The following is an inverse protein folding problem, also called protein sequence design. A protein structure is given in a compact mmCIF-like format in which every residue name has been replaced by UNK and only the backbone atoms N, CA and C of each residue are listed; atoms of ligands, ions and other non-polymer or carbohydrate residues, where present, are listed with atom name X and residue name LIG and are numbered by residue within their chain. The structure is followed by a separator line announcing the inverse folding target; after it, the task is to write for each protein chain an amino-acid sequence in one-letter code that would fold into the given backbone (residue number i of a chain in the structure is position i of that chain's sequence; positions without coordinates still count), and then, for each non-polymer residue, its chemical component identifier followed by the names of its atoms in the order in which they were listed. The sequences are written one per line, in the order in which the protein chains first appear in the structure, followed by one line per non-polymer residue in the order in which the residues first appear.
data_IF_670520256265
#
_entry.id   IF_670520256265
#
_cell.length_a   1.000
_cell.length_b   1.000
_cell.length_c   1.000
_cell.angle_alpha   90.00
_cell.angle_beta   90.00
_cell.angle_gamma   90.00
#
_symmetry.space_group_name_H-M   'P 1'
#
loop_
_entity.id
_entity.type
_entity.pdbx_description
1 polymer ?
#
# COMPACT_ATOMS: atom_id res chain seq x y z
N UNK A 1 31.81 18.82 -37.78
CA UNK A 1 31.43 19.80 -36.71
C UNK A 1 30.09 19.51 -36.68
N UNK A 2 29.40 18.22 -37.26
CA UNK A 2 27.74 17.58 -36.88
C UNK A 2 28.21 17.18 -34.99
N UNK A 3 29.17 16.46 -34.99
CA UNK A 3 28.97 15.56 -33.26
C UNK A 3 29.72 16.30 -32.43
N UNK A 4 30.07 17.82 -32.12
CA UNK A 4 30.34 18.05 -31.53
C UNK A 4 28.98 18.76 -30.94
N UNK A 5 27.68 19.01 -32.30
CA UNK A 5 26.88 19.82 -31.78
C UNK A 5 26.02 19.15 -31.28
N UNK A 6 25.81 17.82 -31.69
CA UNK A 6 25.07 16.52 -31.18
C UNK A 6 25.73 16.18 -29.68
N UNK A 7 26.66 16.55 -29.54
CA UNK A 7 26.99 16.01 -28.03
C UNK A 7 26.76 17.14 -27.11
N UNK A 8 26.79 18.26 -27.52
CA UNK A 8 25.97 19.30 -26.34
C UNK A 8 24.84 19.59 -26.53
N UNK A 9 23.98 18.91 -27.81
CA UNK A 9 22.41 18.65 -27.06
C UNK A 9 22.17 17.81 -26.40
N UNK A 10 22.83 16.97 -26.78
CA UNK A 10 22.34 15.05 -25.45
C UNK A 10 22.86 15.79 -24.22
N UNK A 11 23.88 16.80 -24.11
CA UNK A 11 24.49 16.99 -22.87
C UNK A 11 23.38 18.26 -21.92
N UNK A 12 23.47 19.09 -22.74
CA UNK A 12 21.81 20.03 -22.50
C UNK A 12 20.30 19.49 -22.81
N UNK A 13 19.87 19.08 -22.94
CA UNK A 13 19.02 17.78 -22.57
C UNK A 13 18.96 17.22 -22.02
N UNK A 14 20.01 16.42 -21.48
CA UNK A 14 20.27 15.93 -20.34
C UNK A 14 20.38 16.50 -18.96
N UNK A 15 20.60 17.66 -18.91
CA UNK A 15 20.98 18.93 -17.92
C UNK A 15 19.59 19.54 -17.67
N UNK A 16 19.02 19.67 -18.94
CA UNK A 16 17.55 20.18 -18.75
C UNK A 16 16.77 18.78 -18.45
N UNK A 17 16.50 17.82 -18.55
CA UNK A 17 15.66 16.43 -17.71
C UNK A 17 16.39 16.34 -16.16
N UNK A 18 17.51 16.86 -15.74
CA UNK A 18 18.40 16.63 -14.49
C UNK A 18 17.13 17.86 -13.85
N UNK A 19 16.95 18.72 -14.49
CA UNK A 19 16.44 20.25 -13.45
C UNK A 19 15.01 20.01 -13.45
N UNK A 20 14.17 19.48 -14.51
CA UNK A 20 12.79 19.74 -14.45
C UNK A 20 12.63 18.13 -14.15
N UNK A 21 13.33 17.10 -13.78
CA UNK A 21 13.31 16.19 -12.25
C UNK A 21 13.09 16.71 -11.36
N UNK A 22 14.04 18.04 -11.02
CA UNK A 22 13.92 18.62 -9.30
C UNK A 22 13.05 19.36 -8.61
N UNK A 23 12.05 19.15 -9.94
CA UNK A 23 10.41 19.79 -9.35
C UNK A 23 9.64 18.68 -9.29
N UNK A 24 9.91 17.46 -9.83
CA UNK A 24 8.88 16.07 -9.90
C UNK A 24 9.12 15.08 -9.13
N UNK A 25 8.05 14.88 -7.77
CA UNK A 25 8.54 13.90 -6.90
C UNK A 25 7.87 12.22 -7.12
N UNK A 26 7.97 11.30 -7.47
CA UNK A 26 7.36 9.90 -7.80
C UNK A 26 7.29 9.73 -6.63
N UNK A 27 5.88 8.92 -6.39
CA UNK A 27 5.60 8.79 -4.93
C UNK A 27 4.81 7.06 -5.46
N UNK A 28 5.58 5.74 -5.14
CA UNK A 28 4.94 4.63 -5.39
C UNK A 28 4.55 4.66 -3.89
N UNK A 29 3.62 3.84 -4.00
CA UNK A 29 2.51 3.64 -2.27
C UNK A 29 1.28 2.36 -2.51
N UNK A 30 1.25 1.88 -1.45
CA UNK A 30 -0.08 1.05 -1.51
C UNK A 30 -1.17 1.39 -0.59
N UNK A 31 -2.75 1.39 -0.85
CA UNK A 31 -3.55 2.19 -0.82
C UNK A 31 -3.57 2.54 0.93
N UNK A 32 -3.14 1.93 1.86
CA UNK A 32 -3.04 2.40 3.50
C UNK A 32 -2.19 3.63 3.06
N UNK A 33 -0.94 4.00 2.79
CA UNK A 33 -0.66 4.97 2.54
C UNK A 33 -1.51 6.42 2.23
N UNK A 34 -2.20 6.30 1.43
CA UNK A 34 -3.10 7.52 0.89
C UNK A 34 -4.02 7.52 2.29
N UNK A 35 -4.38 6.48 2.83
CA UNK A 35 -5.52 7.15 3.72
C UNK A 35 -4.60 7.29 5.52
N UNK A 36 -3.34 6.87 5.62
CA UNK A 36 -3.15 6.81 7.15
C UNK A 36 -1.86 8.21 7.10
N UNK A 37 -1.52 8.52 5.73
CA UNK A 37 -0.20 8.98 5.59
C UNK A 37 0.02 10.38 5.21
N UNK A 38 -0.78 10.36 3.52
CA UNK A 38 -0.69 11.46 2.76
C UNK A 38 -1.75 13.00 3.44
N UNK A 39 -2.62 12.51 4.11
CA UNK A 39 -3.35 13.90 4.69
C UNK A 39 -2.56 14.42 5.54
N UNK A 40 -1.89 13.97 6.19
CA UNK A 40 -0.89 14.39 7.33
C UNK A 40 0.36 14.89 6.48
N UNK A 41 0.80 14.50 5.78
CA UNK A 41 2.32 14.87 4.94
C UNK A 41 2.40 16.06 4.30
N UNK A 42 1.14 15.57 3.58
CA UNK A 42 0.95 16.34 1.69
C UNK A 42 0.94 17.51 1.87
N UNK A 43 0.12 18.31 2.96
CA UNK A 43 -0.40 19.85 3.33
C UNK A 43 0.82 20.64 3.65
N UNK A 44 1.88 19.92 4.81
CA UNK A 44 2.71 20.21 5.06
C UNK A 44 4.03 20.36 3.56
N UNK A 45 4.43 19.55 2.71
CA UNK A 45 5.08 19.32 1.81
C UNK A 45 4.67 20.45 0.63
N UNK A 46 3.64 20.75 0.28
CA UNK A 46 3.28 21.47 -0.22
C UNK A 46 3.22 23.78 0.26
N UNK A 47 3.32 22.83 1.66
CA UNK A 47 3.30 24.63 2.29
C UNK A 47 4.94 25.10 2.08
N UNK A 48 5.81 23.99 2.30
CA UNK A 48 7.30 24.46 2.07
C UNK A 48 7.72 23.93 0.80
N UNK A 49 7.17 23.70 -0.06
CA UNK A 49 7.37 23.29 -1.76
C UNK A 49 6.84 23.26 -2.41
N UNK A 50 5.79 24.72 -2.25
CA UNK A 50 5.00 25.15 -3.43
C UNK A 50 5.06 24.75 -5.14
N UNK A 51 6.28 24.52 -5.52
CA UNK A 51 6.74 24.62 -6.90
C UNK A 51 6.97 22.96 -6.93
N UNK A 52 6.55 22.11 -6.01
CA UNK A 52 7.21 20.66 -6.10
C UNK A 52 5.81 20.18 -6.53
N UNK A 53 5.63 19.31 -7.71
CA UNK A 53 4.70 18.46 -8.53
C UNK A 53 5.15 16.63 -7.69
N UNK A 54 4.07 16.39 -6.62
CA UNK A 54 4.11 14.95 -6.34
C UNK A 54 3.49 14.48 -7.58
N UNK A 55 3.83 13.27 -8.37
CA UNK A 55 2.97 12.28 -8.98
C UNK A 55 2.79 10.88 -8.07
N UNK A 56 1.54 10.25 -8.07
CA UNK A 56 1.43 9.36 -6.74
C UNK A 56 1.00 8.12 -8.00
N UNK A 57 1.51 6.90 -7.83
CA UNK A 57 1.78 5.97 -8.38
C UNK A 57 1.12 4.13 -7.42
N UNK A 58 -0.26 4.17 -7.24
CA UNK A 58 -1.16 3.14 -6.78
C UNK A 58 -0.34 1.75 -7.14
N UNK A 59 0.90 0.79 -6.78
CA UNK A 59 1.67 -0.42 -6.75
C UNK A 59 1.58 -1.16 -6.05
N UNK A 60 1.58 -2.28 -5.93
CA UNK A 60 2.49 -3.59 -5.22
C UNK A 60 3.97 -3.20 -4.68
N UNK A 61 3.66 -3.74 -3.96
CA UNK A 61 5.68 -3.57 -2.77
C UNK A 61 6.48 -4.56 -3.91
N UNK A 62 6.51 -5.25 -4.64
CA UNK A 62 7.50 -5.57 -5.87
C UNK A 62 7.38 -4.84 -7.09
N UNK A 63 5.94 -4.15 -7.53
CA UNK A 63 6.40 -3.11 -8.31
C UNK A 63 6.69 -2.20 -7.84
N UNK A 64 6.77 -1.53 -6.56
CA UNK A 64 7.72 -0.22 -6.40
C UNK A 64 9.18 -0.76 -6.04
N UNK A 65 9.75 -1.75 -5.58
CA UNK A 65 10.70 -2.15 -5.75
C UNK A 65 11.46 -2.24 -6.88
N UNK A 66 11.29 -2.51 -8.07
CA UNK A 66 11.05 -2.35 -9.29
C UNK A 66 11.29 -0.97 -9.98
N UNK A 67 10.26 -0.16 -9.72
CA UNK A 67 9.86 1.16 -10.10
C UNK A 67 11.09 2.11 -9.25
N UNK A 68 11.80 1.70 -7.83
CA UNK A 68 12.95 2.09 -7.25
C UNK A 68 14.46 2.16 -8.17
N UNK A 69 13.96 0.92 -8.34
CA UNK A 69 15.29 0.21 -9.55
C UNK A 69 15.55 1.08 -10.64
N UNK A 70 14.43 0.86 -11.58
CA UNK A 70 14.57 1.71 -12.62
C UNK A 70 14.42 3.24 -12.69
N UNK A 71 14.60 3.91 -11.14
CA UNK A 71 14.48 5.48 -11.31
C UNK A 71 13.01 6.20 -12.01
N UNK A 72 11.88 5.59 -11.84
CA UNK A 72 10.41 5.58 -12.12
C UNK A 72 9.59 6.16 -10.84
N UNK A 73 9.88 5.76 -9.59
CA UNK A 73 9.26 6.38 -8.22
C UNK A 73 10.92 6.92 -7.18
N UNK A 74 10.38 7.70 -6.40
CA UNK A 74 11.72 7.91 -5.73
C UNK A 74 11.42 8.09 -4.48
N UNK A 75 10.31 7.44 -3.98
CA UNK A 75 9.97 7.11 -2.55
C UNK A 75 8.77 5.87 -2.45
N UNK A 76 8.86 4.71 -1.99
CA UNK A 76 8.03 3.89 -1.66
C UNK A 76 7.40 4.43 -0.28
N UNK A 77 6.27 4.01 -0.26
CA UNK A 77 5.25 3.69 0.54
C UNK A 77 4.47 1.46 0.54
N UNK A 78 5.46 1.13 1.13
CA UNK A 78 5.51 -0.09 1.45
C UNK A 78 4.86 -0.26 2.63
N UNK A 79 4.53 -2.14 2.64
CA UNK A 79 4.71 -2.64 4.06
C UNK A 79 5.77 -3.07 4.36
N UNK A 80 6.20 -3.97 3.27
CA UNK A 80 7.76 -4.52 3.67
C UNK A 80 8.49 -3.72 2.99
N UNK A 81 9.63 -3.73 3.55
CA UNK A 81 10.73 -3.00 3.55
C UNK A 81 11.86 -3.80 2.31
N UNK A 82 11.47 -4.94 1.79
CA UNK A 82 12.42 -5.57 0.85
C UNK A 82 13.63 -6.13 1.33
N UNK A 83 15.21 -6.42 0.95
CA UNK A 83 16.07 -6.29 1.61
C UNK A 83 16.66 -5.08 1.85
N UNK A 84 17.12 -4.68 2.78
CA UNK A 84 17.98 -3.72 3.23
C UNK A 84 18.65 -3.01 2.82
N UNK A 85 19.25 -3.95 2.02
CA UNK A 85 21.27 -3.43 1.26
C UNK A 85 20.66 -2.83 0.25
N UNK A 86 19.70 -2.81 -0.80
CA UNK A 86 20.18 -2.25 -1.30
C UNK A 86 18.93 -0.49 -1.47
N UNK A 87 17.87 -0.33 -0.33
CA UNK A 87 17.57 0.72 -0.09
C UNK A 87 17.28 0.73 1.65
N UNK A 88 17.44 2.49 1.46
CA UNK A 88 17.42 3.02 3.19
C UNK A 88 15.66 3.10 3.28
N UNK A 89 15.38 2.62 4.77
CA UNK A 89 13.92 2.21 5.04
C UNK A 89 13.93 3.37 6.02
N UNK A 90 12.42 3.98 6.42
CA UNK A 90 12.20 4.55 7.49
C UNK A 90 10.73 3.72 7.65
N UNK A 91 10.52 3.19 8.92
CA UNK A 91 9.53 2.93 9.42
C UNK A 91 8.19 3.63 9.92
N UNK A 92 7.47 4.19 9.62
CA UNK A 92 6.50 5.86 9.93
C UNK A 92 5.39 4.96 10.95
N UNK A 93 4.53 3.80 10.93
CA UNK A 93 3.46 3.45 12.12
C UNK A 93 3.65 1.99 11.73
N UNK A 94 2.96 1.33 12.50
CA UNK A 94 3.04 -0.22 12.61
C UNK A 94 1.19 -0.19 12.73
N UNK A 95 0.86 -0.95 11.43
CA UNK A 95 -0.82 -1.06 10.99
C UNK A 95 -0.92 -2.37 11.57
N UNK A 96 -1.99 -2.68 12.72
CA UNK A 96 -2.63 -3.81 13.49
C UNK A 96 -3.53 -4.25 11.98
N UNK A 97 -3.63 -5.77 12.26
CA UNK A 97 -4.51 -6.56 11.20
C UNK A 97 -5.70 -6.81 12.18
N UNK A 98 -7.14 -6.48 11.48
CA UNK A 98 -8.20 -6.24 12.68
C UNK A 98 -9.15 -7.25 11.74
N UNK A 99 -10.07 -7.72 12.55
CA UNK A 99 -11.47 -8.62 12.09
C UNK A 99 -12.60 -7.55 11.75
N UNK A 100 -12.96 -7.45 10.70
CA UNK A 100 -14.49 -6.45 10.48
C UNK A 100 -15.56 -7.47 10.39
N UNK A 101 -16.71 -7.09 10.98
CA UNK A 101 -18.12 -7.93 10.69
C UNK A 101 -19.40 -6.61 10.40
N UNK A 102 -20.30 -7.55 10.22
CA UNK A 102 -21.25 -7.00 9.73
C UNK A 102 -21.73 -6.12 10.90
N UNK A 103 -22.39 -4.71 10.68
CA UNK A 103 -22.95 -4.19 12.19
C UNK A 103 -24.21 -4.70 13.42
N UNK A 104 -24.82 -5.57 12.36
CA UNK A 104 -25.87 -6.00 13.19
C UNK A 104 -25.26 -7.93 13.48
N UNK A 105 -23.39 -7.71 13.47
CA UNK A 105 -23.26 -9.24 13.76
C UNK A 105 -23.52 -9.14 15.69
N UNK A 106 -23.33 -10.35 16.68
CA UNK A 106 -23.27 -10.52 17.60
C UNK A 106 -22.46 -10.09 17.89
N UNK A 107 -21.14 -10.56 17.10
CA UNK A 107 -19.77 -10.19 17.30
C UNK A 107 -19.49 -8.53 17.39
N UNK A 108 -19.38 -7.56 16.65
CA UNK A 108 -19.97 -6.23 17.12
C UNK A 108 -19.89 -5.74 17.96
N UNK A 109 -20.78 -6.42 19.26
CA UNK A 109 -21.50 -5.93 20.50
C UNK A 109 -20.28 -6.32 21.78
N UNK A 110 -19.75 -7.14 21.42
CA UNK A 110 -18.36 -7.53 21.83
C UNK A 110 -17.07 -6.91 22.23
N UNK A 111 -16.15 -6.03 23.00
CA UNK A 111 -14.81 -5.36 22.83
C UNK A 111 -13.65 -6.21 22.19
N UNK A 112 -13.36 -7.89 22.72
CA UNK A 112 -13.00 -8.73 22.15
C UNK A 112 -13.71 -9.56 21.59
N UNK A 113 -13.21 -10.52 20.79
CA UNK A 113 -13.97 -11.91 20.27
C UNK A 113 -12.97 -12.93 20.11
N UNK A 114 -13.16 -13.68 20.50
CA UNK A 114 -11.70 -14.84 20.23
C UNK A 114 -12.23 -15.70 19.30
N UNK A 115 -10.86 -15.22 18.39
CA UNK A 115 -10.71 -16.11 16.53
C UNK A 115 -11.43 -16.99 16.42
N UNK A 116 -11.42 -18.03 17.15
CA UNK A 116 -12.37 -19.19 17.60
C UNK A 116 -13.56 -19.03 17.14
N UNK A 117 -14.64 -18.38 17.40
CA UNK A 117 -15.94 -18.44 17.13
C UNK A 117 -16.37 -17.85 15.90
N UNK A 118 -15.19 -17.85 14.64
CA UNK A 118 -15.27 -17.73 13.55
C UNK A 118 -14.77 -18.88 12.62
N UNK A 119 -15.07 -20.19 13.49
CA UNK A 119 -14.40 -21.57 12.67
C UNK A 119 -15.55 -21.67 11.94
N UNK A 120 -15.61 -22.16 10.42
CA UNK A 120 -15.88 -22.60 9.34
C UNK A 120 -17.08 -21.20 8.89
N UNK A 121 -16.62 -20.27 9.27
CA UNK A 121 -17.41 -18.98 9.03
C UNK A 121 -16.86 -18.76 7.77
N UNK A 122 -17.62 -17.79 6.75
CA UNK A 122 -17.67 -17.43 5.71
C UNK A 122 -16.85 -15.71 5.63
N UNK A 123 -15.44 -16.06 4.78
CA UNK A 123 -14.56 -14.85 5.25
C UNK A 123 -14.03 -14.06 3.66
N UNK A 124 -14.58 -12.88 3.83
CA UNK A 124 -13.67 -11.83 2.45
C UNK A 124 -11.81 -11.63 3.26
N UNK A 125 -11.12 -11.71 1.98
CA UNK A 125 -10.05 -11.37 2.41
C UNK A 125 -8.99 -10.79 1.20
N UNK A 126 -7.98 -10.39 1.48
CA UNK A 126 -7.98 -9.75 0.46
C UNK A 126 -6.80 -10.27 -0.64
N UNK A 127 -6.77 -10.00 -1.94
CA UNK A 127 -6.53 -10.42 -3.42
C UNK A 127 -5.35 -10.37 -3.00
N UNK A 128 -4.60 -12.13 -3.82
CA UNK A 128 -2.70 -12.13 -3.76
C UNK A 128 -2.45 -11.44 -4.77
N UNK A 129 -3.13 -10.70 -5.79
CA UNK A 129 -2.65 -10.45 -7.31
C UNK A 129 -2.32 -8.98 -6.35
N UNK A 130 -3.30 -7.93 -6.09
CA UNK A 130 -3.79 -6.81 -5.79
C UNK A 130 -3.08 -6.12 -4.28
N UNK A 131 -2.78 -7.32 -3.26
CA UNK A 131 -1.70 -7.10 -1.97
C UNK A 131 -1.46 -7.95 -1.51
N UNK A 132 -0.44 -8.59 -2.30
CA UNK A 132 0.68 -9.71 -1.97
C UNK A 132 0.88 -10.40 -0.60
N UNK A 133 1.77 -8.78 0.03
CA UNK A 133 2.16 -9.25 1.61
C UNK A 133 1.27 -9.03 2.73
N UNK A 134 -0.23 -8.65 1.81
CA UNK A 134 -1.22 -8.73 3.27
C UNK A 134 -2.53 -9.88 3.13
N UNK A 135 -2.51 -10.56 1.71
CA UNK A 135 -3.20 -12.11 1.56
C UNK A 135 -2.23 -12.97 2.02
N UNK A 136 -0.58 -12.83 2.25
CA UNK A 136 0.15 -14.09 3.13
C UNK A 136 -0.19 -13.73 4.35
N UNK A 137 -0.29 -12.23 5.04
CA UNK A 137 0.13 -11.92 6.30
C UNK A 137 -1.24 -12.66 7.03
N UNK A 138 -2.67 -12.49 5.96
CA UNK A 138 -3.57 -13.17 6.72
C UNK A 138 -4.07 -14.22 6.70
N UNK A 139 -3.12 -15.21 5.74
CA UNK A 139 -3.24 -16.72 5.09
C UNK A 139 -2.58 -16.98 6.72
N UNK A 140 -1.10 -16.70 6.59
CA UNK A 140 0.01 -16.96 7.77
C UNK A 140 -0.77 -16.92 9.42
N UNK A 141 -1.97 -15.64 9.34
CA UNK A 141 -2.91 -16.28 10.80
C UNK A 141 -3.44 -16.89 10.53
N UNK A 142 -4.73 -17.35 9.71
CA UNK A 142 -5.30 -18.35 9.94
C UNK A 142 -4.62 -19.63 10.10
N UNK A 143 -3.27 -20.09 9.61
CA UNK A 143 -2.69 -21.01 9.67
C UNK A 143 -2.35 -21.01 11.23
N UNK A 144 -1.66 -20.15 11.48
CA UNK A 144 -0.62 -20.00 13.30
C UNK A 144 -1.64 -20.20 14.10
N UNK A 145 -3.00 -19.55 14.17
CA UNK A 145 -4.31 -19.71 14.81
C UNK A 145 -4.97 -21.32 14.58
N UNK A 146 -4.67 -21.86 14.10
CA UNK A 146 -5.37 -23.54 13.75
C UNK A 146 -6.43 -22.99 12.86
N UNK A 147 -7.43 -21.84 12.66
CA UNK A 147 -8.64 -21.41 12.46
C UNK A 147 -8.93 -21.74 11.04
N UNK A 148 -9.70 -22.71 10.61
CA UNK A 148 -10.19 -22.95 9.32
C UNK A 148 -11.53 -22.22 8.95
N UNK A 149 -11.19 -21.13 7.80
CA UNK A 149 -12.19 -20.53 7.12
C UNK A 149 -12.35 -21.03 6.05
N UNK A 150 -13.76 -20.22 5.68
CA UNK A 150 -14.48 -20.57 4.07
C UNK A 150 -13.68 -18.98 3.77
N UNK A 151 -12.94 -19.16 2.97
CA UNK A 151 -12.42 -17.79 1.85
C UNK A 151 -13.33 -17.60 0.83
N UNK A 152 -14.59 -16.90 0.83
CA UNK A 152 -15.87 -16.75 -0.24
C UNK A 152 -15.58 -15.74 -1.22
N UNK A 153 -14.42 -14.71 -0.93
CA UNK A 153 -14.31 -13.93 -1.68
C UNK A 153 -13.10 -12.97 -1.78
N UNK A 154 -12.42 -12.55 -2.79
CA UNK A 154 -11.23 -11.95 -2.19
C UNK A 154 -11.84 -10.04 -2.82
N UNK A 155 -10.96 -9.37 -2.07
CA UNK A 155 -11.27 -8.02 -2.25
C UNK A 155 -9.55 -7.18 -2.93
N UNK A 156 -9.95 -7.03 -3.88
CA UNK A 156 -8.55 -5.74 -4.26
C UNK A 156 -8.38 -4.06 -3.64
N UNK A 157 -9.19 -4.03 -2.98
CA UNK A 157 -9.00 -2.57 -2.26
C UNK A 157 -9.91 -2.76 -1.01
N UNK A 158 -9.94 -2.00 -0.20
CA UNK A 158 -10.49 -1.46 1.38
C UNK A 158 -12.03 -1.21 1.39
N UNK A 159 -11.91 -0.33 0.33
CA UNK A 159 -13.43 -0.24 0.23
C UNK A 159 -14.29 -0.89 -1.26
N UNK A 160 -13.79 -2.35 -1.44
CA UNK A 160 -14.49 -3.42 -1.68
C UNK A 160 -14.63 -4.63 -0.64
N UNK A 161 -13.55 -4.44 0.17
CA UNK A 161 -13.64 -5.20 1.47
C UNK A 161 -14.82 -4.81 2.46
N UNK A 162 -15.09 -3.62 2.96
CA UNK A 162 -16.05 -2.71 3.37
C UNK A 162 -17.11 -3.44 2.95
N UNK A 163 -17.78 -3.30 1.81
CA UNK A 163 -18.90 -3.45 0.78
C UNK A 163 -19.32 -4.75 1.17
N UNK A 164 -18.57 -5.78 0.77
CA UNK A 164 -18.72 -6.98 1.49
C UNK A 164 -18.59 -7.95 2.61
N UNK A 165 -18.00 -6.97 3.49
CA UNK A 165 -18.50 -7.28 4.75
C UNK A 165 -20.17 -6.56 4.92
N UNK A 166 -20.48 -5.46 4.49
CA UNK A 166 -21.70 -4.64 4.66
C UNK A 166 -22.58 -6.04 3.84
N UNK A 167 -22.49 -6.56 2.96
CA UNK A 167 -23.34 -7.79 2.56
C UNK A 167 -23.28 -8.99 3.72
N UNK A 168 -22.82 -9.26 4.45
CA UNK A 168 -23.11 -10.24 5.32
C UNK A 168 -21.78 -11.15 5.97
N UNK A 169 -21.08 -10.98 5.18
CA UNK A 169 -19.57 -11.82 5.64
C UNK A 169 -18.94 -11.40 6.56
N UNK A 170 -17.93 -12.18 7.11
CA UNK A 170 -16.79 -11.71 7.97
C UNK A 170 -15.56 -10.89 7.02
N UNK A 171 -15.03 -9.89 7.63
CA UNK A 171 -13.48 -9.57 7.00
C UNK A 171 -12.44 -9.76 7.47
N UNK A 172 -11.34 -9.41 7.23
CA UNK A 172 -9.75 -9.35 7.36
C UNK A 172 -9.42 -8.42 6.67
N UNK A 173 -9.35 -7.48 7.53
CA UNK A 173 -8.29 -6.15 6.84
C UNK A 173 -7.34 -5.45 8.03
N UNK A 174 -6.37 -4.55 7.70
CA UNK A 174 -6.08 -4.00 8.67
C UNK A 174 -6.96 -2.45 8.81
N UNK A 175 -6.88 -2.64 9.84
CA UNK A 175 -8.27 -1.18 10.57
C UNK A 175 -8.05 0.18 9.49
N UNK A 176 -9.23 0.02 8.91
CA UNK A 176 -9.80 1.42 8.37
C UNK A 176 -10.55 2.18 9.68
N UNK A 177 -9.56 3.56 9.33
CA UNK A 177 -10.12 4.36 10.95
C UNK A 177 -11.42 4.28 11.29
#
# INVERSE_FOLDING_TARGET
MLSLEHAERAIQSARQIANAQQDQLNIGFVPVAEMKVFPYIMPNIRAHFPELKAQFHSLTDAEQFSALRNGQIDIAFTRYPGQLSEFDSIRIFDEPLTLIVPKDSPAAALPYVSIKSFENQDFVISDEQSSPQLHKLIQDFFKQSKLKVNVVQYSTNILLNVNLVGMGWAGVWCRPM
#
